data_IF_851604336179
#
_entry.id   IF_851604336179
#
_cell.length_a   1.000
_cell.length_b   1.000
_cell.length_c   1.000
_cell.angle_alpha   90.00
_cell.angle_beta   90.00
_cell.angle_gamma   90.00
#
_symmetry.space_group_name_H-M   'P 1'
#
loop_
_entity.id
_entity.type
_entity.pdbx_description
1 polymer ?
#
# COMPACT_ATOMS: atom_id res chain seq x y z
N UNK A 1 17.71 -58.33 43.40
CA UNK A 1 17.97 -57.42 42.82
C UNK A 1 17.86 -57.11 41.69
N UNK A 2 16.63 -57.38 40.73
CA UNK A 2 16.05 -57.02 39.73
C UNK A 2 16.63 -55.82 38.96
N UNK A 3 17.67 -55.61 37.93
CA UNK A 3 17.45 -54.25 37.71
C UNK A 3 16.33 -54.60 36.18
N UNK A 4 15.06 -53.26 36.24
CA UNK A 4 14.17 -53.09 35.11
C UNK A 4 14.96 -52.08 34.10
N UNK A 5 15.36 -52.85 33.07
CA UNK A 5 15.58 -51.51 31.56
C UNK A 5 14.52 -51.25 31.26
N UNK A 6 14.27 -49.38 31.34
CA UNK A 6 13.19 -48.91 31.07
C UNK A 6 13.51 -48.31 29.28
N UNK A 7 13.25 -48.94 28.50
CA UNK A 7 13.27 -48.74 26.69
C UNK A 7 12.48 -47.48 26.47
N UNK A 8 12.71 -46.21 26.50
CA UNK A 8 11.84 -44.95 25.90
C UNK A 8 12.13 -45.02 24.55
N UNK A 9 11.03 -45.46 24.01
CA UNK A 9 10.53 -45.37 22.78
C UNK A 9 9.96 -43.86 21.95
N UNK A 10 11.36 -43.10 21.62
CA UNK A 10 11.34 -42.09 20.65
C UNK A 10 10.62 -42.02 20.09
N UNK A 11 9.39 -41.68 19.79
CA UNK A 11 8.62 -41.67 18.21
C UNK A 11 9.27 -40.53 17.50
N UNK A 12 9.66 -39.91 16.54
CA UNK A 12 9.74 -38.87 16.16
C UNK A 12 8.84 -38.69 14.77
N UNK A 13 8.06 -37.97 15.01
CA UNK A 13 7.17 -37.62 14.02
C UNK A 13 7.88 -36.87 13.20
N UNK A 14 8.31 -37.11 11.84
CA UNK A 14 8.37 -36.62 10.87
C UNK A 14 7.02 -35.98 10.03
N UNK A 15 6.93 -34.71 10.36
CA UNK A 15 6.06 -33.78 9.47
C UNK A 15 6.65 -33.84 8.03
N UNK A 16 5.86 -34.59 7.00
CA UNK A 16 6.12 -34.21 5.86
C UNK A 16 5.00 -32.80 5.51
N UNK A 17 5.41 -31.54 5.07
CA UNK A 17 4.98 -30.66 4.73
C UNK A 17 4.97 -30.52 3.35
N UNK A 18 3.78 -31.62 2.75
CA UNK A 18 3.36 -31.49 1.61
C UNK A 18 3.19 -29.86 0.75
N UNK A 19 4.47 -29.16 0.02
CA UNK A 19 3.86 -28.28 -0.24
C UNK A 19 2.97 -28.37 -1.07
N UNK A 20 1.72 -27.71 -1.08
CA UNK A 20 0.35 -27.56 -1.92
C UNK A 20 1.28 -26.90 -3.74
N UNK A 21 0.19 -27.70 -4.57
CA UNK A 21 1.06 -27.32 -5.88
C UNK A 21 0.81 -25.03 -6.06
N UNK A 22 1.23 -24.85 -6.49
CA UNK A 22 0.91 -23.64 -7.21
C UNK A 22 -0.36 -23.42 -7.94
N UNK A 23 -1.00 -22.41 -7.84
CA UNK A 23 -2.27 -22.72 -8.58
C UNK A 23 -1.68 -22.42 -10.11
N UNK A 24 -2.52 -22.97 -10.71
CA UNK A 24 -2.89 -22.74 -12.38
C UNK A 24 -2.49 -21.44 -12.63
N UNK A 25 -1.59 -20.88 -13.55
CA UNK A 25 -1.54 -19.70 -14.10
C UNK A 25 -2.55 -19.47 -14.86
N UNK A 26 -3.36 -18.32 -14.94
CA UNK A 26 -3.96 -17.95 -15.92
C UNK A 26 -3.39 -17.65 -16.97
N UNK A 27 -3.84 -17.83 -18.45
CA UNK A 27 -3.95 -16.75 -19.81
C UNK A 27 -3.87 -15.56 -19.71
N UNK A 28 -3.05 -14.69 -20.05
CA UNK A 28 -3.10 -12.99 -19.75
C UNK A 28 -4.65 -12.69 -20.51
N UNK A 29 -5.38 -13.05 -21.15
CA UNK A 29 -6.55 -12.67 -21.60
C UNK A 29 -7.80 -13.38 -20.84
N UNK A 30 -7.79 -14.78 -20.33
CA UNK A 30 -8.49 -14.97 -19.58
C UNK A 30 -8.65 -14.27 -18.06
N UNK A 31 -7.48 -13.70 -17.43
CA UNK A 31 -6.87 -13.25 -16.19
C UNK A 31 -7.72 -11.68 -16.41
N UNK A 32 -7.57 -11.04 -17.46
CA UNK A 32 -7.73 -10.01 -17.96
C UNK A 32 -9.24 -9.17 -18.74
N UNK A 33 -9.88 -10.27 -19.14
CA UNK A 33 -11.36 -10.79 -19.26
C UNK A 33 -12.62 -9.87 -18.02
N UNK A 34 -12.29 -9.88 -17.14
CA UNK A 34 -13.54 -9.13 -16.13
C UNK A 34 -12.66 -7.29 -16.06
N UNK A 35 -11.45 -7.45 -16.45
CA UNK A 35 -11.10 -5.83 -16.39
C UNK A 35 -11.59 -5.17 -17.27
N UNK A 36 -11.82 -5.67 -18.86
CA UNK A 36 -11.93 -5.17 -19.97
C UNK A 36 -13.50 -4.96 -20.09
N UNK A 37 -14.31 -5.96 -19.76
CA UNK A 37 -15.66 -5.86 -19.25
C UNK A 37 -16.20 -4.90 -18.22
N UNK A 38 -15.51 -4.90 -17.11
CA UNK A 38 -15.66 -3.29 -16.20
C UNK A 38 -15.57 -2.53 -16.79
N UNK A 39 -14.66 -1.87 -17.45
CA UNK A 39 -14.57 -0.19 -17.81
C UNK A 39 -14.42 0.75 -16.89
N UNK A 40 -14.99 0.88 -15.78
CA UNK A 40 -16.03 1.67 -15.09
C UNK A 40 -15.47 1.09 -13.49
N UNK A 41 -14.68 2.12 -12.47
CA UNK A 41 -14.57 1.54 -11.22
C UNK A 41 -14.61 3.32 -10.32
N UNK A 42 -14.26 2.82 -9.26
CA UNK A 42 -14.47 3.82 -8.49
C UNK A 42 -12.69 4.02 -7.79
N UNK A 43 -11.68 5.24 -7.50
CA UNK A 43 -10.62 5.00 -6.64
C UNK A 43 -10.76 5.50 -5.68
N UNK A 44 -10.30 5.46 -4.50
CA UNK A 44 -10.57 6.03 -3.11
C UNK A 44 -9.21 6.38 -2.55
N UNK A 45 -9.07 7.76 -2.28
CA UNK A 45 -7.63 8.12 -2.08
C UNK A 45 -8.08 8.84 -0.47
N UNK A 46 -7.57 8.02 0.65
CA UNK A 46 -7.89 8.28 2.20
C UNK A 46 -6.88 7.85 2.99
N UNK A 47 -6.79 8.69 4.13
CA UNK A 47 -6.11 8.65 5.32
C UNK A 47 -5.86 9.60 5.79
N UNK A 48 -4.77 9.71 7.20
CA UNK A 48 -4.81 10.31 7.96
C UNK A 48 -4.30 11.88 7.54
N UNK A 49 -3.85 12.24 6.22
CA UNK A 49 -3.67 13.63 5.67
C UNK A 49 -4.99 14.25 5.24
N UNK A 50 -6.11 13.58 5.21
CA UNK A 50 -7.20 13.99 5.34
C UNK A 50 -7.74 15.23 6.34
N UNK A 51 -7.04 15.29 7.78
CA UNK A 51 -6.97 15.60 8.66
C UNK A 51 -6.53 16.93 8.38
N UNK A 52 -5.51 17.64 7.39
CA UNK A 52 -4.90 18.63 7.81
C UNK A 52 -5.76 19.61 6.56
N UNK A 53 -7.37 18.96 6.25
CA UNK A 53 -7.69 19.90 4.54
C UNK A 53 -7.01 20.69 3.59
N UNK A 54 -5.85 19.93 3.38
CA UNK A 54 -4.83 20.73 2.31
C UNK A 54 -4.11 21.85 3.48
N UNK A 55 -4.60 22.36 4.53
CA UNK A 55 -3.41 23.29 4.83
C UNK A 55 -2.54 23.26 5.92
N UNK A 56 -1.32 23.63 6.17
CA UNK A 56 -0.46 23.40 7.11
C UNK A 56 0.63 24.72 7.68
N UNK A 57 0.05 24.96 8.78
CA UNK A 57 0.99 26.19 9.43
C UNK A 57 0.15 27.76 8.30
N UNK A 58 -0.83 27.71 7.68
CA UNK A 58 -1.28 28.51 7.01
C UNK A 58 -0.76 28.41 5.89
N UNK A 59 0.30 27.49 5.38
CA UNK A 59 0.07 27.19 4.33
C UNK A 59 -1.03 26.83 2.93
N UNK A 60 -1.66 26.75 2.26
CA UNK A 60 -2.41 26.30 1.58
C UNK A 60 -1.91 25.74 0.41
N UNK A 61 -2.72 24.29 0.06
CA UNK A 61 -1.85 22.94 -0.99
C UNK A 61 -2.89 23.15 -2.20
N UNK A 62 -2.54 23.95 -2.84
CA UNK A 62 -3.40 24.42 -4.01
C UNK A 62 -3.15 23.50 -5.13
N UNK A 63 -2.15 22.47 -5.60
CA UNK A 63 -2.21 21.90 -6.27
C UNK A 63 -1.81 20.66 -6.13
N UNK A 64 -2.04 19.51 -6.70
CA UNK A 64 -2.15 18.21 -5.77
C UNK A 64 -2.61 17.40 -4.91
N UNK A 65 -2.97 16.43 -4.81
CA UNK A 65 -3.83 15.61 -3.49
C UNK A 65 -3.35 16.00 -2.36
N UNK A 66 -4.23 15.82 -1.84
CA UNK A 66 -3.81 16.35 -0.32
C UNK A 66 -2.81 15.03 0.82
N UNK A 67 -2.88 13.88 -0.48
CA UNK A 67 -2.18 12.88 0.21
C UNK A 67 -0.24 13.20 0.35
N UNK A 68 -0.19 14.55 -0.45
CA UNK A 68 1.29 14.98 -0.54
C UNK A 68 1.96 16.31 0.43
N UNK A 69 0.67 16.46 1.18
CA UNK A 69 0.86 17.35 2.42
C UNK A 69 1.97 16.94 2.67
N UNK A 70 2.17 16.27 3.84
CA UNK A 70 3.35 15.99 4.61
C UNK A 70 4.99 15.85 3.50
N UNK A 71 5.11 15.46 2.43
CA UNK A 71 6.09 15.89 1.79
C UNK A 71 6.20 17.16 1.34
N UNK A 72 5.39 17.94 0.95
CA UNK A 72 5.23 19.51 0.71
C UNK A 72 5.67 20.37 1.20
N UNK A 73 5.10 19.81 2.52
CA UNK A 73 5.16 20.82 3.99
C UNK A 73 6.70 20.15 5.01
N UNK A 74 6.83 19.22 3.99
CA UNK A 74 8.02 19.08 5.35
C UNK A 74 7.92 18.52 6.49
N UNK A 75 6.47 18.18 6.31
CA UNK A 75 6.09 17.87 8.24
C UNK A 75 7.21 16.91 8.86
N UNK A 76 7.31 17.25 9.97
CA UNK A 76 7.99 16.62 10.71
C UNK A 76 7.61 14.87 11.66
N UNK A 77 8.17 13.57 11.15
CA UNK A 77 7.94 12.65 11.02
C UNK A 77 7.04 12.46 12.11
N UNK A 78 7.48 12.86 13.49
CA UNK A 78 6.86 12.78 14.58
C UNK A 78 5.64 13.52 14.97
N UNK A 79 5.31 14.96 13.97
CA UNK A 79 4.06 16.08 13.81
C UNK A 79 2.98 15.24 13.59
N UNK A 80 3.35 14.28 11.97
CA UNK A 80 2.56 13.87 11.05
C UNK A 80 2.08 12.69 11.78
N UNK A 81 2.83 11.67 12.67
CA UNK A 81 2.27 11.05 13.66
C UNK A 81 0.95 11.07 14.44
N UNK A 82 1.77 12.15 15.17
CA UNK A 82 1.02 12.69 16.45
C UNK A 82 -0.27 12.74 15.74
N UNK A 83 -0.23 13.71 14.94
CA UNK A 83 -1.81 14.39 14.13
C UNK A 83 -2.36 13.32 13.44
N UNK A 84 -1.72 11.85 12.83
CA UNK A 84 -2.54 10.83 12.66
C UNK A 84 -2.98 10.07 13.51
N UNK A 85 -2.55 9.78 14.44
CA UNK A 85 -3.17 9.23 15.91
C UNK A 85 -4.31 9.99 16.78
N UNK A 86 -4.72 10.73 15.79
CA UNK A 86 -6.67 11.90 16.31
C UNK A 86 -6.77 11.23 15.06
N UNK A 87 -6.81 10.12 13.81
CA UNK A 87 -7.73 9.85 13.02
C UNK A 87 -9.08 8.60 13.70
N UNK A 88 -10.37 9.13 13.78
CA UNK A 88 -10.85 8.55 14.13
C UNK A 88 -12.17 8.59 13.02
N UNK A 89 -12.65 8.02 12.07
CA UNK A 89 -13.66 8.41 11.14
C UNK A 89 -14.68 7.29 11.65
N UNK A 90 -15.27 7.97 12.67
CA UNK A 90 -16.73 6.81 13.49
C UNK A 90 -17.51 6.72 12.39
N UNK A 91 -18.09 7.48 11.64
CA UNK A 91 -18.72 7.46 10.70
C UNK A 91 -19.07 6.77 9.25
N UNK A 92 -17.82 6.44 9.06
CA UNK A 92 -17.65 5.01 8.20
C UNK A 92 -18.46 4.01 8.15
N UNK A 93 -18.86 3.98 6.88
CA UNK A 93 -19.57 3.17 6.74
C UNK A 93 -19.17 2.24 4.98
N UNK A 94 -18.90 0.78 5.02
CA UNK A 94 -18.02 0.65 3.81
C UNK A 94 -19.36 -0.09 3.10
N UNK A 95 -20.58 -0.49 3.57
CA UNK A 95 -21.70 -1.03 2.84
C UNK A 95 -22.09 0.05 2.20
N UNK A 96 -22.49 1.58 3.08
CA UNK A 96 -22.96 2.67 1.82
C UNK A 96 -21.78 3.07 0.97
N UNK A 97 -20.59 2.84 0.95
CA UNK A 97 -19.19 3.34 0.03
C UNK A 97 -19.49 2.38 -0.98
N UNK A 98 -20.05 1.16 -0.64
CA UNK A 98 -20.31 -0.04 -1.70
C UNK A 98 -21.27 0.28 -2.85
N UNK A 99 -22.26 0.53 -2.19
CA UNK A 99 -23.52 0.64 -2.59
C UNK A 99 -23.77 1.80 -3.52
N UNK A 100 -22.69 2.79 -2.94
CA UNK A 100 -22.96 4.17 -3.87
C UNK A 100 -22.58 3.75 -5.47
N UNK A 101 -20.48 2.95 -5.20
CA UNK A 101 -20.12 2.60 -6.51
C UNK A 101 -20.64 2.18 -7.22
N UNK A 102 -21.90 0.38 -6.49
CA UNK A 102 -22.53 0.08 -7.41
C UNK A 102 -23.73 0.41 -8.14
N UNK A 103 -24.65 1.90 -7.35
CA UNK A 103 -25.36 2.06 -8.14
C UNK A 103 -25.09 3.06 -9.22
N UNK A 104 -23.60 3.79 -8.77
CA UNK A 104 -23.20 4.36 -10.33
C UNK A 104 -22.68 3.41 -11.39
N UNK A 105 -23.40 2.22 -11.23
CA UNK A 105 -22.71 1.19 -12.46
C UNK A 105 -21.47 0.94 -12.38
N UNK A 106 -20.56 1.05 -11.14
CA UNK A 106 -19.55 0.96 -11.17
C UNK A 106 -19.17 -0.61 -10.36
N UNK A 107 -18.07 -1.15 -11.19
CA UNK A 107 -17.83 -3.21 -11.12
C UNK A 107 -16.76 -3.41 -10.31
N UNK A 108 -15.60 -2.47 -9.54
CA UNK A 108 -14.76 -2.64 -8.62
C UNK A 108 -14.71 -0.84 -8.11
N UNK A 109 -13.78 -0.99 -6.98
CA UNK A 109 -13.19 -0.16 -6.35
C UNK A 109 -11.87 -0.68 -5.91
N UNK A 110 -11.14 0.49 -5.92
CA UNK A 110 -9.38 0.47 -5.34
C UNK A 110 -9.17 1.44 -4.83
N UNK A 111 -9.00 1.21 -3.35
CA UNK A 111 -9.08 1.50 -1.80
C UNK A 111 -7.19 1.38 -1.79
N UNK A 112 -7.02 2.72 -1.33
CA UNK A 112 -5.11 3.18 -1.14
C UNK A 112 -5.10 2.70 0.66
N UNK A 113 -4.60 1.40 0.62
CA UNK A 113 -4.53 1.11 1.22
C UNK A 113 -3.23 1.47 2.06
N UNK A 114 -2.26 1.79 2.12
CA UNK A 114 -1.17 2.73 2.46
C UNK A 114 -0.77 3.67 1.38
N UNK A 115 -0.67 4.85 1.51
CA UNK A 115 -0.36 5.81 0.77
C UNK A 115 1.13 6.06 1.15
N UNK A 116 1.74 7.11 0.66
CA UNK A 116 3.03 7.42 0.79
C UNK A 116 3.09 8.21 2.18
N UNK A 117 2.62 8.52 2.66
CA UNK A 117 2.85 8.82 4.25
C UNK A 117 3.11 7.39 5.11
N UNK A 118 2.87 6.12 4.90
CA UNK A 118 3.14 5.18 5.33
C UNK A 118 2.10 4.57 6.38
N UNK A 119 1.03 5.50 6.37
CA UNK A 119 -0.24 4.63 7.13
C UNK A 119 -0.72 3.51 6.59
N UNK A 120 -0.93 2.18 7.36
CA UNK A 120 -1.70 1.48 6.97
C UNK A 120 -3.29 1.72 7.24
N UNK A 121 -4.07 1.80 6.49
CA UNK A 121 -5.53 1.58 6.76
C UNK A 121 -6.23 0.26 6.92
N UNK A 122 -5.31 -0.98 7.28
CA UNK A 122 -5.67 -1.98 7.61
C UNK A 122 -4.74 -2.55 8.44
N UNK A 123 -5.22 -3.30 9.83
CA UNK A 123 -4.28 -4.38 10.33
C UNK A 123 -3.47 -4.96 9.98
N UNK A 124 -2.06 -4.17 10.59
CA UNK A 124 -0.87 -4.55 9.81
C UNK A 124 0.37 -5.30 11.58
N UNK A 125 0.82 -6.30 11.03
CA UNK A 125 1.24 -6.94 12.24
C UNK A 125 2.79 -6.07 11.87
N UNK A 126 3.29 -5.76 10.66
CA UNK A 126 4.42 -5.22 10.31
C UNK A 126 4.73 -4.08 10.52
N UNK A 127 3.71 -3.22 10.62
CA UNK A 127 3.52 -1.80 11.56
C UNK A 127 3.19 -1.61 12.27
N UNK A 128 3.33 -0.92 13.42
CA UNK A 128 2.28 -0.31 14.67
C UNK A 128 1.48 1.17 13.92
N UNK A 129 2.35 1.22 12.79
CA UNK A 129 1.38 2.97 12.19
C UNK A 129 0.36 2.52 11.42
N UNK A 130 -0.75 2.10 11.93
CA UNK A 130 -2.12 1.36 10.95
C UNK A 130 -3.17 2.02 11.81
N UNK A 131 -4.36 1.88 11.49
CA UNK A 131 -5.89 2.48 11.47
C UNK A 131 -6.38 1.47 12.88
N UNK A 132 -5.99 0.04 12.78
CA UNK A 132 -6.44 -0.44 14.16
C UNK A 132 -5.62 -0.50 15.71
N UNK A 133 -4.18 -0.26 15.78
CA UNK A 133 -3.20 -0.24 16.83
C UNK A 133 -3.33 1.21 16.98
N UNK A 134 -2.84 2.17 16.10
CA UNK A 134 -1.91 3.61 16.41
C UNK A 134 -3.03 4.73 16.61
N UNK A 135 -4.65 4.66 16.20
CA UNK A 135 -5.70 5.19 16.40
C UNK A 135 -6.94 4.90 17.44
N UNK A 136 -7.92 5.57 17.52
CA UNK A 136 -8.67 5.47 18.92
C UNK A 136 -10.07 4.83 17.58
N UNK A 137 -10.11 4.66 16.47
CA UNK A 137 -11.03 4.35 15.69
C UNK A 137 -10.91 2.52 16.24
N UNK A 138 -10.07 1.95 15.91
CA UNK A 138 -10.03 0.58 15.92
C UNK A 138 -10.61 -0.90 15.48
N UNK A 139 -11.00 -0.29 14.16
CA UNK A 139 -11.46 -1.14 13.25
C UNK A 139 -10.90 -1.27 12.04
N UNK A 140 -11.12 -2.33 11.05
CA UNK A 140 -10.13 -2.41 10.00
C UNK A 140 -10.79 -1.94 8.87
N UNK A 141 -10.64 -0.91 8.10
CA UNK A 141 -11.80 -0.51 7.10
C UNK A 141 -11.13 -1.37 5.81
N UNK A 142 -10.29 -1.98 5.71
CA UNK A 142 -10.26 -3.00 4.66
C UNK A 142 -11.03 -3.95 5.19
N UNK A 143 -10.93 -4.67 6.13
CA UNK A 143 -11.79 -5.88 6.23
C UNK A 143 -12.90 -5.27 6.28
N UNK A 144 -13.50 -4.70 6.07
CA UNK A 144 -15.03 -4.12 6.30
C UNK A 144 -15.38 -3.87 4.87
N UNK A 145 -14.56 -3.00 4.22
CA UNK A 145 -14.80 -3.30 2.55
C UNK A 145 -14.47 -5.12 2.07
N UNK A 146 -13.98 -5.30 2.34
CA UNK A 146 -13.99 -6.50 1.84
C UNK A 146 -15.23 -7.33 1.71
N UNK A 147 -15.64 -7.49 3.24
CA UNK A 147 -16.84 -7.89 3.44
C UNK A 147 -18.09 -7.44 2.43
N UNK A 148 -18.18 -5.76 2.79
CA UNK A 148 -18.95 -5.23 1.70
C UNK A 148 -18.74 -5.78 0.39
N UNK A 149 -17.79 -5.62 -0.15
CA UNK A 149 -17.95 -5.51 -1.49
C UNK A 149 -17.98 -7.32 -2.39
N UNK A 150 -17.57 -8.28 -1.31
CA UNK A 150 -18.06 -9.50 -1.36
C UNK A 150 -19.35 -9.67 -1.16
N UNK A 151 -20.56 -9.04 -0.55
CA UNK A 151 -21.82 -9.01 -0.20
C UNK A 151 -22.77 -8.79 -1.72
N UNK A 152 -21.96 -7.15 -2.25
CA UNK A 152 -22.92 -6.71 -2.87
C UNK A 152 -21.93 -7.42 -5.17
N UNK A 153 -21.31 -8.27 -4.56
CA UNK A 153 -20.36 -8.88 -5.62
C UNK A 153 -19.69 -7.59 -6.88
N UNK A 154 -19.00 -6.19 -6.19
CA UNK A 154 -18.19 -5.84 -6.51
C UNK A 154 -16.63 -6.37 -6.03
N UNK A 155 -16.15 -6.11 -6.63
CA UNK A 155 -14.55 -6.67 -6.94
C UNK A 155 -13.36 -5.51 -6.17
N UNK A 156 -12.67 -6.04 -5.22
CA UNK A 156 -11.79 -4.86 -4.31
C UNK A 156 -10.17 -5.07 -5.22
N UNK A 157 -9.90 -4.25 -5.06
CA UNK A 157 -8.48 -3.91 -5.44
C UNK A 157 -7.65 -2.87 -4.61
N UNK A 158 -6.67 -2.88 -3.98
CA UNK A 158 -5.62 -2.13 -3.26
C UNK A 158 -4.75 -1.24 -4.16
N UNK A 159 -4.32 -0.34 -3.52
CA UNK A 159 -3.73 0.83 -3.84
C UNK A 159 -2.52 0.21 -2.64
N UNK A 160 -1.11 -0.01 -2.88
CA UNK A 160 -0.21 -0.22 -2.33
C UNK A 160 1.02 1.01 -2.31
N UNK A 161 1.50 2.00 -1.90
CA UNK A 161 2.90 2.59 -2.36
C UNK A 161 4.04 2.11 -1.71
N UNK A 162 4.96 1.29 -2.87
CA UNK A 162 5.52 0.18 -1.76
C UNK A 162 7.31 0.73 -2.06
N UNK A 163 7.48 1.29 -2.64
CA UNK A 163 8.82 2.28 -2.42
C UNK A 163 8.79 3.75 -1.48
N UNK A 164 7.45 4.87 -2.01
CA UNK A 164 7.92 5.55 -0.61
C UNK A 164 6.75 5.42 0.37
N UNK A 165 7.51 5.48 1.38
CA UNK A 165 7.02 5.37 2.73
C UNK A 165 7.55 6.55 3.50
N UNK A 166 6.76 7.81 4.02
CA UNK A 166 7.69 8.93 4.96
C UNK A 166 7.61 8.63 6.13
N UNK A 167 6.96 7.28 7.08
CA UNK A 167 6.69 7.47 8.02
C UNK A 167 7.07 6.51 8.73
N UNK A 168 7.56 5.03 8.25
CA UNK A 168 8.38 4.01 8.46
C UNK A 168 9.95 4.43 8.35
N UNK A 169 10.65 3.98 9.26
CA UNK A 169 12.35 3.74 8.74
C UNK A 169 12.47 3.14 7.76
N UNK A 170 13.51 3.76 7.17
CA UNK A 170 14.16 3.42 5.67
C UNK A 170 13.31 3.42 4.57
N UNK A 171 11.57 3.59 4.85
CA UNK A 171 11.02 3.78 3.35
C UNK A 171 11.58 5.23 2.82
N UNK A 172 11.13 4.82 1.37
CA UNK A 172 11.91 5.79 0.16
C UNK A 172 11.19 7.06 -0.18
N UNK A 173 11.87 8.08 -0.20
CA UNK A 173 11.36 9.23 -0.77
C UNK A 173 11.21 9.65 -2.14
N UNK A 174 10.14 10.91 -2.34
CA UNK A 174 10.86 11.16 -3.61
C UNK A 174 11.18 12.64 -3.50
N UNK A 175 12.64 13.22 -4.18
CA UNK A 175 12.84 14.58 -3.32
C UNK A 175 12.22 15.50 -4.18
N UNK A 176 12.09 16.16 -3.42
CA UNK A 176 11.04 17.77 -3.47
C UNK A 176 11.16 19.15 -2.94
N UNK A 177 11.41 20.19 -3.80
CA UNK A 177 12.30 21.21 -2.95
C UNK A 177 11.28 21.99 -2.17
N UNK A 178 11.35 22.65 -1.13
CA UNK A 178 10.35 23.53 -0.67
C UNK A 178 10.21 24.49 -1.28
N UNK A 179 8.84 25.20 -1.28
CA UNK A 179 8.62 25.99 -2.46
C UNK A 179 8.85 27.75 -1.62
N UNK A 180 8.83 28.48 -2.61
CA UNK A 180 8.52 29.43 -1.21
C UNK A 180 6.96 29.77 -0.89
N UNK A 181 6.94 30.73 0.39
CA UNK A 181 5.75 30.55 0.91
C UNK A 181 5.35 29.64 1.75
N UNK A 182 6.18 28.06 1.45
CA UNK A 182 5.25 27.27 2.52
C UNK A 182 6.00 27.33 4.13
N UNK A 183 5.10 27.04 5.20
CA UNK A 183 4.83 27.43 6.52
C UNK A 183 5.54 27.13 6.96
N UNK A 184 6.96 26.53 6.97
CA UNK A 184 7.75 25.54 7.94
C UNK A 184 8.95 26.37 7.92
N UNK A 185 9.04 27.12 9.30
CA UNK A 185 9.87 28.48 10.17
C UNK A 185 11.82 28.08 9.12
N UNK A 186 11.73 26.24 8.81
CA UNK A 186 12.97 25.90 9.20
C UNK A 186 13.46 25.51 7.24
N UNK A 187 12.76 26.04 6.58
CA UNK A 187 12.13 25.56 5.50
C UNK A 187 13.83 25.30 4.68
N UNK A 188 14.91 26.55 4.66
CA UNK A 188 16.27 26.56 3.97
C UNK A 188 17.10 24.92 4.71
N UNK A 189 17.27 25.53 6.13
CA UNK A 189 17.65 24.19 6.75
C UNK A 189 17.05 23.00 6.33
N UNK A 190 16.09 22.64 6.29
CA UNK A 190 15.10 21.47 5.88
C UNK A 190 15.46 21.34 4.54
N UNK A 191 15.55 22.12 3.21
CA UNK A 191 15.42 21.48 2.34
C UNK A 191 17.21 21.45 1.94
N UNK A 192 17.96 22.03 2.41
CA UNK A 192 19.66 21.60 2.31
C UNK A 192 19.51 20.12 2.88
N UNK A 193 19.03 19.89 4.08
CA UNK A 193 19.25 18.45 4.56
C UNK A 193 18.58 17.37 3.77
N UNK A 194 17.42 17.59 3.25
CA UNK A 194 16.63 16.83 1.66
C UNK A 194 17.83 16.58 1.05
N UNK A 195 18.19 17.47 0.14
CA UNK A 195 19.21 17.77 -1.16
C UNK A 195 20.83 16.39 -0.61
N UNK A 196 20.59 16.56 0.64
CA UNK A 196 21.92 15.72 1.43
C UNK A 196 21.83 13.95 1.29
N UNK A 197 20.40 14.16 1.51
CA UNK A 197 19.81 12.79 2.05
C UNK A 197 18.89 12.41 1.60
N UNK A 198 18.92 12.57 -0.03
CA UNK A 198 18.35 11.97 -1.33
C UNK A 198 16.86 11.68 -1.18
N UNK A 199 16.27 13.29 -0.48
CA UNK A 199 14.65 13.82 -0.75
C UNK A 199 14.11 13.12 1.12
N UNK A 200 15.03 12.78 1.91
CA UNK A 200 14.40 12.72 3.18
C UNK A 200 14.50 14.18 3.79
N UNK A 201 13.45 14.44 4.66
CA UNK A 201 13.71 15.37 5.55
C UNK A 201 13.66 15.19 7.08
N UNK A 202 13.83 14.08 7.42
CA UNK A 202 13.63 13.58 9.08
C UNK A 202 14.36 12.52 8.82
N UNK A 203 14.95 12.33 10.24
CA UNK A 203 16.16 11.81 10.42
C UNK A 203 15.60 10.14 10.62
N UNK A 204 14.17 9.91 11.11
CA UNK A 204 13.89 8.75 11.07
C UNK A 204 13.71 7.55 9.56
N UNK A 205 12.76 8.71 8.71
CA UNK A 205 13.14 8.13 7.31
C UNK A 205 14.72 7.37 6.92
N UNK A 206 15.82 7.97 7.59
CA UNK A 206 17.17 7.56 7.32
C UNK A 206 17.90 6.59 8.08
N UNK A 207 16.91 6.52 9.47
CA UNK A 207 17.46 5.61 10.19
C UNK A 207 17.71 3.97 10.07
N UNK A 208 17.05 3.69 9.19
CA UNK A 208 17.11 2.14 8.48
C UNK A 208 17.52 2.41 6.44
N UNK A 209 18.02 1.14 6.27
CA UNK A 209 17.81 0.95 4.68
C UNK A 209 16.72 1.00 4.04
N UNK A 210 16.59 1.14 2.91
CA UNK A 210 15.20 1.42 2.21
C UNK A 210 15.15 -0.74 1.58
N UNK A 211 16.19 -1.49 1.98
CA UNK A 211 15.72 -2.94 1.60
C UNK A 211 15.63 -3.33 3.29
N UNK A 212 16.12 -2.80 4.16
CA UNK A 212 15.19 -3.25 5.72
C UNK A 212 13.74 -2.50 5.81
N UNK A 213 13.16 -1.50 5.40
CA UNK A 213 12.08 -1.34 4.90
C UNK A 213 10.96 -2.24 4.13
N UNK A 214 11.90 -2.87 2.99
CA UNK A 214 11.15 -3.78 2.18
C UNK A 214 10.92 -4.92 2.72
N UNK A 215 12.10 -5.76 3.51
CA UNK A 215 12.05 -6.92 4.54
C UNK A 215 11.17 -6.70 5.68
N UNK A 216 10.91 -5.65 6.44
CA UNK A 216 10.04 -5.44 7.44
C UNK A 216 8.94 -5.22 7.50
N UNK A 217 7.95 -3.99 6.79
CA UNK A 217 6.86 -3.11 6.15
C UNK A 217 6.34 -4.06 5.39
N UNK A 218 7.09 -3.49 4.16
CA UNK A 218 6.44 -3.63 2.49
C UNK A 218 6.10 -5.03 2.15
N UNK A 219 7.29 -6.11 2.09
CA UNK A 219 6.81 -7.91 1.41
C UNK A 219 5.95 -8.01 2.50
N UNK A 220 5.93 -7.99 3.93
CA UNK A 220 5.08 -8.19 4.82
C UNK A 220 3.40 -7.50 4.51
N UNK A 221 3.49 -6.76 4.46
CA UNK A 221 2.43 -5.66 4.56
C UNK A 221 1.46 -6.48 3.18
N UNK A 222 2.12 -6.48 1.99
CA UNK A 222 1.36 -7.38 0.85
C UNK A 222 1.06 -8.34 1.12
N UNK A 223 1.70 -9.45 1.97
CA UNK A 223 1.27 -10.84 2.05
C UNK A 223 -0.10 -10.83 2.77
N UNK A 224 -0.02 -9.88 4.02
CA UNK A 224 -1.12 -9.50 4.67
C UNK A 224 -2.14 -9.22 3.73
N UNK A 225 -2.34 -8.11 2.75
CA UNK A 225 -3.21 -7.91 1.92
C UNK A 225 -3.64 -8.75 0.80
N UNK A 226 -2.64 -9.54 0.47
CA UNK A 226 -3.03 -11.14 -0.59
C UNK A 226 -3.87 -12.12 0.43
N UNK A 227 -3.22 -12.46 1.85
CA UNK A 227 -4.29 -13.17 2.19
C UNK A 227 -4.97 -13.13 3.52
N UNK A 228 -5.15 -12.06 3.92
CA UNK A 228 -6.61 -11.70 4.73
C UNK A 228 -7.65 -11.16 4.80
N UNK A 229 -7.83 -10.64 3.30
CA UNK A 229 -8.95 -9.72 2.85
C UNK A 229 -9.54 -10.56 1.91
N UNK A 230 -9.90 -11.99 1.56
CA UNK A 230 -10.49 -12.73 0.77
C UNK A 230 -9.73 -12.28 -0.50
N UNK A 231 -10.67 -12.78 -1.91
CA UNK A 231 -10.43 -12.33 -3.57
C UNK A 231 -9.99 -11.00 -3.53
N UNK A 232 -8.55 -10.70 -3.78
CA UNK A 232 -7.91 -9.71 -4.16
C UNK A 232 -8.03 -9.69 -5.21
N UNK A 233 -8.65 -8.69 -6.54
CA UNK A 233 -8.73 -8.54 -7.75
C UNK A 233 -7.75 -7.35 -8.49
N UNK A 234 -7.10 -6.92 -7.55
CA UNK A 234 -6.08 -5.82 -8.12
C UNK A 234 -5.16 -5.28 -6.93
N UNK A 235 -3.82 -5.07 -7.74
CA UNK A 235 -2.79 -5.01 -6.53
C UNK A 235 -2.27 -3.23 -7.34
N UNK A 236 -2.67 -2.43 -7.40
CA UNK A 236 -1.98 -0.97 -7.78
C UNK A 236 -0.79 -0.12 -7.12
N UNK A 237 0.22 -0.95 -7.58
CA UNK A 237 1.84 -0.03 -7.78
C UNK A 237 1.71 1.37 -7.24
N UNK A 238 2.55 1.73 -7.00
CA UNK A 238 2.50 3.29 -6.93
C UNK A 238 4.65 3.65 -7.32
N UNK A 239 4.57 5.03 -7.68
CA UNK A 239 6.16 5.22 -7.35
C UNK A 239 7.25 4.06 -7.47
N UNK A 240 7.24 3.84 -9.11
CA UNK A 240 8.21 2.63 -9.26
C UNK A 240 10.12 2.78 -9.57
N UNK A 241 10.28 3.58 -8.32
CA UNK A 241 11.38 4.01 -8.15
C UNK A 241 12.21 3.58 -7.19
N UNK A 242 13.24 3.49 -7.24
CA UNK A 242 14.25 2.70 -6.35
C UNK A 242 14.22 1.33 -5.60
N UNK A 243 12.90 0.98 -5.88
CA UNK A 243 13.05 -0.65 -5.84
C UNK A 243 14.08 -1.28 -6.32
N UNK A 244 14.64 -2.49 -6.11
CA UNK A 244 16.09 -3.39 -6.73
C UNK A 244 14.94 -3.91 -7.42
N UNK A 245 15.62 -4.83 -8.63
CA UNK A 245 14.97 -5.63 -9.73
C UNK A 245 14.89 -7.59 -8.55
N UNK A 246 15.78 -7.24 -7.65
CA UNK A 246 15.47 -8.60 -7.12
C UNK A 246 14.41 -8.72 -5.82
N UNK A 247 14.31 -7.06 -5.71
CA UNK A 247 12.55 -6.66 -4.70
C UNK A 247 11.80 -6.80 -5.01
N UNK A 248 12.02 -6.85 -6.84
CA UNK A 248 10.51 -6.77 -7.35
C UNK A 248 10.25 -8.08 -7.74
N UNK A 249 11.28 -8.90 -7.90
CA UNK A 249 10.86 -10.06 -8.59
C UNK A 249 10.20 -11.14 -7.29
N UNK A 250 10.90 -10.78 -5.85
CA UNK A 250 10.15 -11.33 -4.82
C UNK A 250 8.83 -10.89 -4.98
N UNK A 251 8.59 -9.64 -4.82
CA UNK A 251 7.00 -9.72 -4.81
C UNK A 251 6.16 -9.52 -6.09
N UNK A 252 6.90 -10.27 -7.29
CA UNK A 252 6.05 -10.65 -8.29
C UNK A 252 5.73 -12.73 -8.31
N UNK A 253 6.90 -12.81 -7.84
CA UNK A 253 7.02 -14.45 -6.75
C UNK A 253 5.77 -14.43 -5.85
N UNK A 254 5.65 -13.74 -5.01
CA UNK A 254 4.30 -13.89 -4.21
C UNK A 254 3.58 -13.58 -4.49
N UNK A 255 2.94 -12.66 -5.95
CA UNK A 255 2.00 -12.34 -6.78
C UNK A 255 1.23 -13.88 -7.36
N UNK A 256 2.48 -14.44 -8.09
CA UNK A 256 2.18 -15.76 -8.82
C UNK A 256 1.11 -17.16 -7.90
N UNK A 257 0.98 -16.29 -6.41
CA UNK A 257 0.55 -17.36 -5.72
C UNK A 257 -0.90 -17.30 -5.97
N UNK A 258 -1.31 -16.49 -6.00
CA UNK A 258 -2.73 -15.41 -6.62
C UNK A 258 -2.85 -14.87 -8.10
N UNK A 259 -2.88 -16.28 -9.04
CA UNK A 259 -3.29 -15.75 -10.42
C UNK A 259 -3.90 -14.87 -10.88
N UNK A 260 -5.39 -14.91 -10.23
CA UNK A 260 -6.59 -13.95 -10.39
C UNK A 260 -6.24 -12.72 -10.59
N UNK A 261 -5.15 -12.17 -9.51
CA UNK A 261 -4.51 -10.78 -8.64
C UNK A 261 -4.07 -10.39 -10.63
N UNK A 262 -4.61 -9.02 -10.95
CA UNK A 262 -4.11 -8.20 -11.75
C UNK A 262 -2.86 -7.07 -10.98
N UNK A 263 -2.18 -6.47 -12.04
CA UNK A 263 -1.25 -5.16 -11.21
C UNK A 263 -0.73 -4.34 -12.77
N UNK A 264 -1.00 -2.97 -12.10
CA UNK A 264 -0.13 -2.11 -13.17
C UNK A 264 1.04 -1.76 -13.18
N UNK A 265 1.54 -1.67 -13.92
CA UNK A 265 3.23 -1.53 -14.74
C UNK A 265 4.03 -0.05 -13.57
N UNK A 266 3.39 -0.01 -12.49
CA UNK A 266 4.35 0.72 -11.33
C UNK A 266 5.26 -0.41 -10.29
N UNK A 267 5.31 -1.50 -10.57
CA UNK A 267 6.02 -1.85 -9.43
C UNK A 267 7.43 -1.73 -9.74
N UNK A 268 7.89 -1.50 -11.03
CA UNK A 268 9.28 -1.05 -11.25
C UNK A 268 9.18 -1.30 -12.78
N UNK A 269 9.27 0.16 -13.07
CA UNK A 269 9.48 0.09 -14.90
C UNK A 269 11.19 -0.09 -15.22
N UNK A 270 11.36 -0.40 -16.42
CA UNK A 270 10.68 -0.94 -17.49
C UNK A 270 10.33 -2.33 -17.01
N UNK A 271 10.98 -3.50 -15.89
CA UNK A 271 11.30 -4.40 -16.09
C UNK A 271 10.07 -5.39 -15.72
N UNK A 272 9.06 -4.86 -14.84
CA UNK A 272 7.38 -5.40 -14.44
C UNK A 272 6.43 -4.47 -15.28
N UNK A 273 6.57 -4.96 -16.20
CA UNK A 273 5.23 -4.22 -16.89
C UNK A 273 3.93 -4.14 -16.61
N UNK A 274 3.63 -5.23 -15.40
CA UNK A 274 2.42 -5.80 -14.68
C UNK A 274 1.32 -6.27 -15.97
N UNK A 275 0.03 -6.06 -15.76
CA UNK A 275 -1.13 -6.71 -16.45
C UNK A 275 -1.46 -5.43 -17.25
N UNK A 276 -1.43 -3.99 -16.88
CA UNK A 276 -1.96 -2.69 -18.04
C UNK A 276 -0.99 -1.58 -17.67
N UNK A 277 -1.00 -0.57 -18.25
CA UNK A 277 -0.21 0.36 -18.02
C UNK A 277 -1.51 1.54 -17.22
N UNK A 278 -0.51 2.51 -16.68
CA UNK A 278 -1.27 3.73 -15.89
C UNK A 278 -0.79 5.11 -16.47
N UNK A 279 -1.26 5.51 -17.47
CA UNK A 279 -0.59 6.87 -17.84
C UNK A 279 -1.26 8.04 -17.24
N UNK A 280 -0.69 8.75 -16.32
CA UNK A 280 -0.85 10.02 -15.70
C UNK A 280 -0.91 11.13 -16.33
N UNK A 281 -1.73 12.03 -15.78
CA UNK A 281 -1.46 13.44 -16.09
C UNK A 281 -1.35 13.65 -18.02
N UNK A 282 -2.07 12.90 -18.63
CA UNK A 282 -2.00 12.44 -20.06
C UNK A 282 -3.42 11.78 -20.87
N UNK A 283 -3.88 11.95 -21.52
CA UNK A 283 -4.76 11.17 -22.38
C UNK A 283 -3.64 10.24 -23.32
N UNK A 284 -4.25 8.91 -22.92
CA UNK A 284 -3.48 7.66 -23.46
C UNK A 284 -3.39 8.06 -25.45
N UNK A 285 -2.96 7.67 -26.26
CA UNK A 285 -3.05 7.46 -27.86
C UNK A 285 -3.59 6.61 -28.28
N UNK A 286 -4.39 6.24 -29.33
CA UNK A 286 -5.48 5.30 -29.22
C UNK A 286 -4.45 4.16 -29.42
N UNK A 287 -3.07 4.06 -30.47
CA UNK A 287 -2.87 2.75 -30.24
C UNK A 287 -2.11 2.70 -28.75
N UNK A 288 -2.49 2.90 -27.52
CA UNK A 288 -2.12 2.58 -26.08
C UNK A 288 -2.95 2.30 -25.52
N UNK A 289 -4.65 2.02 -26.29
CA UNK A 289 -5.83 1.65 -25.89
C UNK A 289 -6.07 0.32 -26.03
N UNK A 290 -5.50 -0.13 -27.58
CA UNK A 290 -5.14 -0.91 -28.30
C UNK A 290 -4.71 -2.63 -27.56
N UNK A 291 -3.86 -2.39 -26.49
CA UNK A 291 -2.90 -3.27 -25.96
C UNK A 291 -3.30 -4.13 -24.78
#
# INVERSE_FOLDING_TARGET
>A
MKKILSIILTLTLSATVFAQPLPKKLEHNEKMAWWRNAKFGMFVHWGPYCLYGGVYNGFNQRRGGAEWIMNRCKIPVREYRAKACTFNPVDFNAEELVLTAKNAGMKYIIFTTKHHDGFAMFKSNASEFNIVDYTPFKRDIVDELAKACRKHHIKLGFYYSQTQDWCNPGGGTIRKEMKEGWANPDSVAIDNFTQENLGGWDCLQRSASLDDYFRKVAIPQIKELLTNYGDVAVMWWDTPHRISKETAAEITAELAKYPQVITNDRLRRPDFPGDYKTPEGRIPHAKDIER
#
